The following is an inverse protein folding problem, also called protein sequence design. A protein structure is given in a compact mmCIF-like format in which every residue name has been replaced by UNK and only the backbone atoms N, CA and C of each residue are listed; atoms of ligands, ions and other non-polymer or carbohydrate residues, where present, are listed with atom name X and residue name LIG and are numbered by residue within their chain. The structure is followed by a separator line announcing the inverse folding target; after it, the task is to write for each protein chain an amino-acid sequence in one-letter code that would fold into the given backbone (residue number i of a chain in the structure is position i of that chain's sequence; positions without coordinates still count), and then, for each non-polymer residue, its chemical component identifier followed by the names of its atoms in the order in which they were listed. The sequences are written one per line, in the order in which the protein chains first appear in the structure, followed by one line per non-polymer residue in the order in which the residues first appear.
data_IF_518615138550
#
_entry.id   IF_518615138550
#
_cell.length_a   1.000
_cell.length_b   1.000
_cell.length_c   1.000
_cell.angle_alpha   90.00
_cell.angle_beta   90.00
_cell.angle_gamma   90.00
#
_symmetry.space_group_name_H-M   'P 1'
#
loop_
_entity.id
_entity.type
_entity.pdbx_description
1 polymer ?
#
# COMPACT_ATOMS: atom_id res chain seq x y z
N UNK A 1 39.57 1.72 37.31
CA UNK A 1 38.05 0.75 36.39
C UNK A 1 36.72 1.19 36.76
N UNK A 2 35.81 2.38 37.52
CA UNK A 2 34.99 3.10 37.85
C UNK A 2 34.19 3.73 36.41
N UNK A 3 35.27 4.56 35.45
CA UNK A 3 34.53 5.31 34.61
C UNK A 3 34.13 3.90 33.42
N UNK A 4 34.64 2.98 33.18
CA UNK A 4 34.12 2.29 31.98
C UNK A 4 32.41 2.11 32.29
N UNK A 5 32.48 1.65 33.86
CA UNK A 5 31.02 0.85 34.11
C UNK A 5 29.90 2.18 33.95
N UNK A 6 30.24 3.55 34.29
CA UNK A 6 29.23 4.37 34.37
C UNK A 6 29.03 4.96 32.78
N UNK A 7 30.50 4.92 31.90
CA UNK A 7 29.90 5.00 30.52
C UNK A 7 29.07 3.81 29.59
N UNK A 8 29.34 2.71 30.31
CA UNK A 8 28.19 1.92 29.78
C UNK A 8 26.81 1.87 30.11
N UNK A 9 26.68 2.45 31.57
CA UNK A 9 24.68 2.43 31.53
C UNK A 9 24.73 3.99 30.95
N UNK A 10 24.95 4.83 30.98
CA UNK A 10 24.86 6.26 30.06
C UNK A 10 24.40 5.44 28.68
N UNK A 11 24.89 4.31 28.09
CA UNK A 11 24.84 4.56 26.61
C UNK A 11 24.10 3.41 26.75
N UNK A 12 23.47 2.35 27.69
CA UNK A 12 22.35 1.62 27.15
C UNK A 12 21.16 2.53 27.72
N UNK A 13 21.27 3.35 28.42
CA UNK A 13 19.96 4.17 28.62
C UNK A 13 19.46 5.00 27.45
N UNK A 14 20.78 5.58 27.13
CA UNK A 14 20.43 6.18 25.96
C UNK A 14 19.58 5.28 24.31
N UNK A 15 19.94 4.19 24.58
CA UNK A 15 20.01 3.18 23.32
C UNK A 15 18.50 2.87 23.58
N UNK A 16 18.09 2.69 25.02
CA UNK A 16 17.07 2.05 25.35
C UNK A 16 15.77 3.56 25.33
N UNK A 17 15.87 4.57 25.35
CA UNK A 17 15.75 5.97 25.06
C UNK A 17 15.36 6.14 23.74
N UNK A 18 15.97 6.08 22.64
CA UNK A 18 16.26 5.82 21.62
C UNK A 18 15.41 4.71 20.94
N UNK A 19 15.57 3.53 21.23
CA UNK A 19 14.29 2.51 21.01
C UNK A 19 13.00 2.40 21.40
N UNK A 20 12.58 3.25 22.58
CA UNK A 20 11.53 3.88 23.19
C UNK A 20 10.46 5.10 22.50
N UNK A 21 11.48 5.95 21.81
CA UNK A 21 11.36 7.09 21.15
C UNK A 21 10.97 6.92 19.61
N UNK A 22 11.90 5.98 19.06
CA UNK A 22 11.61 5.33 17.83
C UNK A 22 10.08 4.69 17.67
N UNK A 23 9.73 4.29 18.93
CA UNK A 23 7.85 3.49 18.79
C UNK A 23 7.53 4.55 19.43
N UNK A 24 7.55 6.08 19.29
CA UNK A 24 6.75 6.56 20.01
C UNK A 24 6.02 7.60 18.86
N UNK A 25 6.21 7.55 17.56
CA UNK A 25 5.43 8.35 16.77
C UNK A 25 5.41 7.12 15.47
N UNK A 26 5.40 6.05 15.68
CA UNK A 26 4.90 5.47 14.08
C UNK A 26 3.55 6.11 12.99
N UNK A 27 3.65 6.48 11.92
CA UNK A 27 2.68 6.19 11.13
C UNK A 27 1.75 5.27 10.99
N UNK A 28 0.34 5.70 10.69
CA UNK A 28 -0.85 4.90 10.64
C UNK A 28 -0.55 4.05 9.27
N UNK A 29 0.50 4.09 8.57
CA UNK A 29 0.89 3.23 7.25
C UNK A 29 1.79 2.21 7.84
N UNK A 30 3.01 2.82 8.62
CA UNK A 30 3.83 1.61 9.70
C UNK A 30 2.93 0.65 10.55
N UNK A 31 2.08 1.11 11.08
CA UNK A 31 1.07 0.45 12.58
C UNK A 31 0.63 -0.51 11.22
N UNK A 32 -0.24 -0.24 10.18
CA UNK A 32 -1.08 -0.86 8.92
C UNK A 32 -0.19 -1.89 8.42
N UNK A 33 1.00 -1.84 8.02
CA UNK A 33 2.09 -2.51 7.87
C UNK A 33 2.45 -3.54 8.83
N UNK A 34 3.03 -3.23 10.25
CA UNK A 34 3.53 -4.19 11.13
C UNK A 34 1.93 -5.52 11.14
N UNK A 35 0.60 -4.82 11.39
CA UNK A 35 -0.38 -5.41 11.47
C UNK A 35 -0.77 -6.63 9.74
N UNK A 36 0.18 -6.08 8.96
CA UNK A 36 -0.34 -6.57 7.90
C UNK A 36 0.83 -7.71 7.45
N UNK A 37 1.74 -7.59 8.38
CA UNK A 37 3.44 -8.24 8.71
C UNK A 37 2.64 -9.32 8.94
N UNK A 38 2.16 -9.55 10.48
CA UNK A 38 1.75 -10.44 11.37
C UNK A 38 0.77 -11.94 10.48
N UNK A 39 0.16 -11.53 9.44
CA UNK A 39 -0.87 -12.38 8.77
C UNK A 39 -0.35 -13.02 7.86
N UNK A 40 1.11 -11.44 6.70
CA UNK A 40 1.35 -12.30 5.68
C UNK A 40 2.95 -12.05 6.13
N UNK A 41 3.63 -13.32 5.83
CA UNK A 41 5.07 -13.42 5.61
C UNK A 41 5.91 -12.98 4.47
N UNK A 42 5.59 -11.67 4.11
CA UNK A 42 6.20 -10.90 3.35
C UNK A 42 7.61 -10.10 3.41
N UNK A 43 8.12 -9.42 2.46
CA UNK A 43 9.52 -8.67 3.02
C UNK A 43 8.81 -7.28 1.72
N UNK A 44 8.05 -6.70 2.40
CA UNK A 44 7.54 -5.17 1.96
C UNK A 44 8.03 -4.34 2.67
N UNK A 45 8.97 -3.30 1.73
CA UNK A 45 9.14 -2.13 2.74
C UNK A 45 8.21 -0.89 3.06
N UNK A 46 8.34 -0.24 3.47
CA UNK A 46 6.89 0.97 3.98
C UNK A 46 6.37 1.81 2.36
N UNK A 47 7.86 2.08 1.77
CA UNK A 47 7.37 2.80 0.54
C UNK A 47 6.48 1.66 -0.34
N UNK A 48 7.05 0.37 -0.56
CA UNK A 48 6.43 -0.38 -1.70
C UNK A 48 5.12 -0.60 -0.59
N UNK A 49 4.34 -0.61 0.35
CA UNK A 49 3.48 -0.64 0.89
C UNK A 49 2.65 0.24 0.97
N UNK A 50 3.24 1.73 1.26
CA UNK A 50 2.29 2.94 1.04
C UNK A 50 1.61 3.19 -0.21
N UNK A 51 2.60 2.72 -1.65
CA UNK A 51 2.64 2.48 -2.73
C UNK A 51 0.87 1.58 -3.19
N UNK A 52 1.38 0.47 -2.69
CA UNK A 52 0.15 -0.60 -2.48
C UNK A 52 -1.09 -0.05 -1.75
N UNK A 53 -0.85 0.66 -0.89
CA UNK A 53 -2.28 1.16 -0.12
C UNK A 53 -2.50 2.36 -0.67
N UNK A 54 -1.70 3.23 -1.54
CA UNK A 54 -2.41 4.15 -2.58
C UNK A 54 -3.55 3.19 -3.40
N UNK A 55 -2.91 2.53 -4.31
CA UNK A 55 -3.51 1.69 -5.15
C UNK A 55 -5.21 0.62 -5.02
N UNK A 56 -4.86 0.77 -3.58
CA UNK A 56 -5.54 -0.11 -2.75
C UNK A 56 -7.36 0.20 -3.78
N UNK A 57 -7.59 1.32 -3.82
CA UNK A 57 -8.93 2.05 -4.20
C UNK A 57 -9.37 1.46 -5.43
N UNK A 58 -8.23 1.07 -6.45
CA UNK A 58 -8.18 0.98 -7.88
C UNK A 58 -8.27 -0.85 -7.92
N UNK A 59 -7.97 -1.02 -6.90
CA UNK A 59 -7.89 -2.90 -6.59
C UNK A 59 -9.60 -2.89 -6.50
N UNK A 60 -10.34 -2.24 -5.64
CA UNK A 60 -11.70 -2.41 -5.22
C UNK A 60 -12.43 -1.94 -6.22
N UNK A 61 -12.18 -1.10 -7.39
CA UNK A 61 -13.06 -0.54 -8.58
C UNK A 61 -13.07 -2.16 -9.54
N UNK A 62 -11.66 -2.47 -9.77
CA UNK A 62 -11.55 -3.77 -10.03
C UNK A 62 -12.60 -5.01 -9.75
N UNK A 63 -12.99 -5.12 -8.82
CA UNK A 63 -13.92 -6.15 -8.36
C UNK A 63 -15.11 -5.59 -8.03
N UNK A 64 -15.90 -4.22 -7.99
CA UNK A 64 -16.78 -3.88 -7.91
C UNK A 64 -18.28 -5.15 -8.09
N UNK A 65 -17.97 -5.79 -9.35
CA UNK A 65 -19.02 -6.68 -9.61
C UNK A 65 -18.71 -8.15 -9.07
N UNK A 66 -17.54 -8.30 -8.33
CA UNK A 66 -17.22 -9.46 -7.65
C UNK A 66 -17.00 -10.58 -8.74
N UNK A 67 -16.50 -10.36 -9.75
CA UNK A 67 -16.33 -11.31 -10.62
C UNK A 67 -15.15 -10.44 -11.50
N UNK A 68 -14.16 -10.81 -10.67
CA UNK A 68 -12.21 -10.92 -11.58
C UNK A 68 -12.22 -11.47 -12.46
N UNK A 69 -12.02 -11.01 -13.73
CA UNK A 69 -12.27 -11.26 -14.93
C UNK A 69 -10.52 -11.30 -15.38
N UNK A 70 -10.58 -11.76 -16.98
CA UNK A 70 -8.98 -11.84 -17.44
C UNK A 70 -8.50 -10.58 -17.59
N UNK A 71 -9.15 -10.06 -18.23
CA UNK A 71 -9.10 -8.62 -18.55
C UNK A 71 -8.52 -7.53 -17.88
N UNK A 72 -9.06 -7.43 -16.59
CA UNK A 72 -9.25 -7.36 -14.95
C UNK A 72 -8.23 -7.33 -14.41
N UNK A 73 -7.80 -8.73 -14.45
CA UNK A 73 -6.49 -9.60 -13.87
C UNK A 73 -5.01 -8.86 -14.74
N UNK A 74 -5.19 -9.08 -16.38
CA UNK A 74 -4.54 -8.74 -16.87
C UNK A 74 -4.15 -7.13 -16.29
N UNK A 75 -5.34 -6.20 -15.98
CA UNK A 75 -5.13 -4.75 -15.55
C UNK A 75 -3.94 -4.93 -14.23
N UNK A 76 -3.89 -5.63 -13.24
CA UNK A 76 -3.67 -5.59 -11.83
C UNK A 76 -2.17 -6.58 -12.03
N UNK A 77 -1.99 -7.50 -13.12
CA UNK A 77 -0.55 -7.80 -13.63
C UNK A 77 0.08 -6.81 -14.50
N UNK A 78 -0.16 -6.03 -15.75
CA UNK A 78 0.64 -4.99 -15.38
C UNK A 78 0.82 -3.65 -14.39
N UNK A 79 -0.05 -3.60 -13.38
CA UNK A 79 0.09 -2.78 -12.49
C UNK A 79 1.42 -3.48 -11.59
N UNK A 80 1.73 -4.69 -10.98
CA UNK A 80 2.38 -5.30 -10.63
C UNK A 80 3.82 -5.24 -11.10
N UNK A 81 4.41 -5.16 -12.80
CA UNK A 81 4.58 -5.30 -13.67
C UNK A 81 5.20 -3.38 -13.28
N UNK A 82 4.80 -2.88 -13.61
CA UNK A 82 5.07 -1.37 -13.37
C UNK A 82 5.96 -0.92 -12.00
N UNK A 83 5.12 -1.68 -10.89
CA UNK A 83 5.28 -1.37 -9.66
C UNK A 83 7.06 -2.27 -9.61
N UNK A 84 7.42 -3.42 -10.11
CA UNK A 84 8.52 -3.93 -9.99
C UNK A 84 9.27 -3.19 -10.87
N UNK A 85 9.06 -2.54 -12.10
CA UNK A 85 10.34 -1.37 -12.96
C UNK A 85 10.28 -0.63 -11.58
N UNK A 86 9.42 0.18 -11.47
CA UNK A 86 9.70 1.57 -10.01
C UNK A 86 10.58 1.36 -8.88
N UNK A 87 10.46 0.05 -8.58
CA UNK A 87 11.46 -0.45 -7.35
C UNK A 87 12.50 -1.18 -7.73
N UNK A 88 12.74 -1.30 -8.81
CA UNK A 88 13.29 -2.50 -9.54
C UNK A 88 14.87 -1.84 -9.92
N UNK A 89 15.32 -0.92 -9.46
CA UNK A 89 16.86 -0.38 -10.08
C UNK A 89 17.77 -0.93 -9.34
N UNK A 90 18.48 -1.60 -10.31
CA UNK A 90 19.45 -2.12 -9.74
C UNK A 90 19.65 -4.01 -9.42
N UNK A 91 18.40 -4.30 -9.49
CA UNK A 91 17.61 -5.37 -9.54
C UNK A 91 18.27 -6.47 -11.19
N UNK A 92 18.43 -7.54 -11.08
CA UNK A 92 18.59 -8.66 -12.16
C UNK A 92 17.51 -9.06 -12.50
N UNK A 93 17.63 -9.79 -13.66
CA UNK A 93 15.94 -10.09 -14.29
C UNK A 93 15.11 -11.25 -13.08
N UNK A 94 16.14 -11.85 -12.48
CA UNK A 94 15.90 -13.12 -11.56
C UNK A 94 15.10 -11.94 -10.24
N UNK A 95 15.67 -10.95 -9.40
CA UNK A 95 15.39 -10.22 -8.54
C UNK A 95 13.73 -9.40 -9.21
N UNK A 96 13.80 -9.06 -10.72
CA UNK A 96 12.45 -8.34 -11.12
C UNK A 96 11.20 -9.05 -10.86
N UNK A 97 11.54 -10.28 -11.51
CA UNK A 97 10.83 -11.54 -11.80
C UNK A 97 10.31 -11.51 -10.19
N UNK A 98 10.60 -11.91 -9.50
CA UNK A 98 10.51 -12.25 -7.71
C UNK A 98 9.75 -10.79 -7.55
N UNK A 99 10.22 -9.59 -7.28
CA UNK A 99 9.27 -8.34 -7.18
C UNK A 99 8.23 -8.09 -7.68
N UNK A 100 8.53 -8.45 -9.07
CA UNK A 100 6.69 -8.72 -9.77
C UNK A 100 6.40 -9.61 -9.15
N UNK A 101 6.00 -10.64 -8.99
CA UNK A 101 5.74 -11.74 -8.40
C UNK A 101 4.93 -11.43 -7.21
N UNK A 102 5.85 -10.64 -6.36
CA UNK A 102 5.41 -10.26 -4.66
C UNK A 102 4.40 -9.70 -4.93
N UNK A 103 4.71 -8.63 -5.68
CA UNK A 103 3.29 -7.63 -6.02
C UNK A 103 1.80 -8.11 -6.00
N UNK A 104 2.10 -9.42 -7.17
CA UNK A 104 1.17 -10.05 -7.75
C UNK A 104 0.26 -11.02 -7.01
N UNK A 105 1.19 -11.44 -5.84
CA UNK A 105 0.61 -12.09 -5.10
C UNK A 105 0.18 -11.09 -4.03
N UNK A 106 0.19 -10.08 -3.25
CA UNK A 106 -0.11 -8.82 -2.68
C UNK A 106 -1.21 -8.35 -2.97
N UNK A 107 -1.49 -8.07 -4.42
CA UNK A 107 -3.06 -8.01 -4.68
C UNK A 107 -4.02 -8.88 -4.95
N UNK A 108 -3.56 -9.92 -5.31
CA UNK A 108 -4.71 -11.33 -5.40
C UNK A 108 -4.88 -11.00 -3.84
N UNK A 109 -4.09 -11.68 -2.81
CA UNK A 109 -4.60 -11.70 -1.47
C UNK A 109 -5.53 -10.84 -1.09
N UNK A 110 -5.13 -9.31 -1.39
CA UNK A 110 -6.01 -7.98 -0.86
C UNK A 110 -7.38 -8.01 -1.55
N UNK A 111 -7.49 -8.58 -2.62
CA UNK A 111 -8.80 -8.73 -3.64
C UNK A 111 -9.42 -10.19 -2.76
N UNK A 112 -9.29 -10.96 -2.38
CA UNK A 112 -9.14 -12.07 -2.38
C UNK A 112 -10.34 -11.62 -0.37
N UNK A 113 -9.26 -11.04 -0.10
CA UNK A 113 -9.64 -10.53 1.60
C UNK A 113 -10.19 -9.17 1.96
N UNK A 114 -10.96 -8.48 1.02
CA UNK A 114 -11.28 -7.28 0.77
C UNK A 114 -12.02 -6.34 1.61
N UNK A 115 -13.14 -7.54 2.43
CA UNK A 115 -13.86 -7.56 3.30
C UNK A 115 -12.62 -7.19 5.11
N UNK A 116 -11.74 -7.86 5.26
CA UNK A 116 -11.33 -8.08 6.68
C UNK A 116 -9.97 -6.57 6.42
N UNK A 117 -9.90 -5.90 5.23
CA UNK A 117 -8.51 -5.13 4.82
C UNK A 117 -9.12 -3.86 4.78
N UNK A 118 -10.55 -4.24 4.15
CA UNK A 118 -11.00 -2.62 3.55
C UNK A 118 -10.78 -1.23 3.97
N UNK A 119 -11.60 -1.65 5.21
CA UNK A 119 -11.89 -0.25 6.02
C UNK A 119 -10.35 0.38 6.79
N UNK A 120 -9.43 -0.56 7.10
CA UNK A 120 -8.22 -0.46 7.60
C UNK A 120 -7.40 0.48 6.30
N UNK A 121 -7.39 -0.13 5.65
CA UNK A 121 -6.45 0.50 4.27
C UNK A 121 -7.38 1.93 3.96
N UNK A 122 -8.78 1.66 3.63
CA UNK A 122 -9.12 3.32 3.33
C UNK A 122 -8.90 4.10 4.21
N UNK A 123 -8.82 3.85 5.82
CA UNK A 123 -8.88 4.83 6.90
C UNK A 123 -7.60 5.24 6.45
N UNK A 124 -6.62 4.51 6.45
CA UNK A 124 -5.12 4.91 6.41
C UNK A 124 -5.13 5.03 5.44
N UNK A 125 -5.13 5.24 4.29
CA UNK A 125 -5.14 6.00 3.16
C UNK A 125 -5.45 7.10 3.27
N UNK A 126 -6.81 7.61 3.59
CA UNK A 126 -7.06 9.03 3.80
C UNK A 126 -6.45 9.50 4.62
N UNK A 127 -5.94 9.04 6.06
CA UNK A 127 -5.41 9.86 6.61
C UNK A 127 -3.64 10.35 6.06
N UNK A 128 -3.31 9.91 5.51
CA UNK A 128 -2.20 9.62 4.64
C UNK A 128 -2.49 10.62 3.16
N UNK A 129 -3.38 10.77 2.78
CA UNK A 129 -3.06 11.35 1.91
C UNK A 129 -3.91 13.47 2.32
N UNK A 130 -4.51 13.34 3.31
CA UNK A 130 -5.69 14.48 3.77
C UNK A 130 -5.01 15.63 3.00
N UNK A 131 -3.53 15.75 4.03
CA UNK A 131 -2.98 16.90 3.19
C UNK A 131 -2.20 17.07 1.83
N UNK A 132 -1.99 16.53 1.04
CA UNK A 132 -1.59 15.95 0.13
C UNK A 132 -2.34 16.10 -1.59
N UNK A 133 -2.24 17.07 -1.49
CA UNK A 133 -3.49 17.18 -3.47
C UNK A 133 -2.76 16.26 -4.38
N UNK A 134 -1.06 16.47 -4.46
CA UNK A 134 -0.88 15.36 -5.80
C UNK A 134 -0.67 13.33 -5.38
N UNK A 135 -1.21 13.62 -4.22
CA UNK A 135 -1.45 12.17 -3.61
C UNK A 135 -3.23 12.03 -3.97
N UNK A 136 -3.97 12.88 -3.61
CA UNK A 136 -5.36 12.99 -4.08
C UNK A 136 -5.57 12.30 -5.93
N UNK A 137 -4.79 13.30 -6.49
CA UNK A 137 -4.80 13.18 -7.71
C UNK A 137 -4.02 12.01 -8.36
N UNK A 138 -3.04 11.36 -7.80
CA UNK A 138 -2.68 10.28 -7.76
C UNK A 138 -3.83 8.96 -7.88
N UNK A 139 -4.24 8.97 -6.81
CA UNK A 139 -5.19 7.87 -5.83
C UNK A 139 -6.50 8.30 -7.46
N UNK A 140 -6.73 9.78 -7.51
CA UNK A 140 -7.93 9.69 -8.41
C UNK A 140 -7.92 9.01 -9.71
N UNK A 141 -6.91 9.58 -10.62
CA UNK A 141 -6.24 8.72 -11.37
C UNK A 141 -5.70 7.78 -12.06
N UNK A 142 -5.45 6.81 -10.71
CA UNK A 142 -5.35 5.52 -10.69
C UNK A 142 -6.52 4.48 -10.89
N UNK A 143 -7.65 5.00 -10.11
CA UNK A 143 -8.85 4.45 -9.94
C UNK A 143 -9.82 4.45 -11.59
N UNK A 144 -9.35 6.14 -12.22
CA UNK A 144 -10.00 5.96 -13.82
C UNK A 144 -8.91 5.62 -14.54
N UNK A 145 -7.87 5.51 -14.17
CA UNK A 145 -6.70 4.29 -15.35
C UNK A 145 -7.52 2.64 -15.00
N UNK A 146 -7.75 2.38 -13.59
CA UNK A 146 -8.07 0.86 -13.98
C UNK A 146 -9.65 0.22 -14.70
N UNK A 147 -10.50 1.37 -13.80
CA UNK A 147 -11.68 0.97 -14.92
C UNK A 147 -11.65 1.23 -15.92
N UNK A 148 -11.17 2.28 -17.22
CA UNK A 148 -11.04 2.57 -18.14
C UNK A 148 -9.90 1.38 -18.99
N UNK A 149 -9.29 0.84 -18.10
CA UNK A 149 -8.44 -0.46 -18.63
C UNK A 149 -9.26 -1.41 -19.65
N UNK A 150 -10.69 -1.62 -18.97
CA UNK A 150 -11.62 -2.04 -19.83
C UNK A 150 -12.34 -1.73 -21.04
N UNK A 151 -13.41 -2.12 -21.68
CA UNK A 151 -14.14 -0.92 -22.73
C UNK A 151 -14.60 -0.30 -22.03
N UNK A 152 -14.48 0.73 -21.87
CA UNK A 152 -15.05 2.01 -21.06
C UNK A 152 -15.14 1.29 -19.20
N UNK A 153 -15.53 2.62 -19.08
CA UNK A 153 -15.75 2.16 -17.78
C UNK A 153 -17.36 2.19 -17.19
N UNK A 154 -17.69 0.99 -16.80
CA UNK A 154 -19.04 0.61 -16.62
C UNK A 154 -19.66 1.46 -15.43
N UNK A 155 -21.23 1.56 -15.02
CA UNK A 155 -22.15 2.33 -14.28
C UNK A 155 -21.85 1.63 -12.51
N UNK A 156 -21.46 0.64 -12.76
CA UNK A 156 -21.09 0.04 -11.31
C UNK A 156 -19.83 0.51 -10.87
N UNK A 157 -18.66 0.53 -11.63
CA UNK A 157 -17.42 1.14 -11.39
C UNK A 157 -17.47 2.46 -11.23
N UNK A 158 -18.51 3.39 -11.83
CA UNK A 158 -18.57 4.63 -11.59
C UNK A 158 -18.37 5.31 -10.17
N UNK A 159 -20.01 4.24 -9.49
CA UNK A 159 -20.49 4.37 -8.79
C UNK A 159 -19.33 3.96 -7.56
N UNK A 160 -18.31 3.15 -7.96
CA UNK A 160 -18.03 2.73 -6.86
C UNK A 160 -16.79 3.35 -6.82
N UNK A 161 -16.09 4.61 -7.84
CA UNK A 161 -15.23 4.99 -7.90
C UNK A 161 -15.98 6.43 -7.02
N UNK A 162 -17.16 7.11 -7.61
CA UNK A 162 -17.54 8.33 -6.43
C UNK A 162 -18.19 8.07 -4.81
N UNK A 163 -18.05 7.00 -4.74
CA UNK A 163 -18.26 6.28 -3.31
C UNK A 163 -16.88 6.36 -2.73
N UNK A 164 -16.07 6.11 -3.59
CA UNK A 164 -14.39 6.21 -2.83
C UNK A 164 -13.48 7.50 -2.54
N UNK A 165 -14.38 8.34 -4.11
CA UNK A 165 -13.86 9.66 -4.17
C UNK A 165 -14.37 10.69 -2.54
N UNK A 166 -15.79 10.31 -2.53
CA UNK A 166 -16.05 10.74 -1.31
C UNK A 166 -15.75 10.12 0.18
N UNK A 167 -15.70 8.84 0.05
CA UNK A 167 -14.87 8.49 0.94
C UNK A 167 -13.32 8.85 2.00
N UNK A 168 -12.08 9.39 0.77
CA UNK A 168 -11.20 9.46 0.82
C UNK A 168 -11.08 10.61 0.80
N UNK A 169 -12.15 11.77 0.60
CA UNK A 169 -12.16 13.17 0.39
C UNK A 169 -10.84 13.69 -0.68
N UNK A 170 -11.08 13.12 -1.89
CA UNK A 170 -10.32 13.19 -2.91
C UNK A 170 -10.49 14.70 -3.68
N UNK A 171 -11.78 14.85 -3.66
CA UNK A 171 -12.27 15.87 -4.25
C UNK A 171 -11.37 17.08 -3.23
N UNK A 172 -10.61 18.43 -4.27
CA UNK A 172 -9.82 19.27 -3.73
C UNK A 172 -8.62 20.00 -4.81
#
# INVERSE_FOLDING_TARGET
MLIAHEINKSFITFNHHSELLADLMKTQAELLLEEYKKVRNIDLSLDQFTYILNLYPSLIVCMCDGVLDKEEWDGVLRLAKGLALEYGDGLNDEEMERLEQSFRTEFRYLLDNIEKWQKKFLNTLRNNIQDSRSDKEFVMESMYLFANAADGISEVEQETIQMLTERLALEH
#
